data_IF_816470164925
#
_entry.id   IF_816470164925
#
_cell.length_a   1.000
_cell.length_b   1.000
_cell.length_c   1.000
_cell.angle_alpha   90.00
_cell.angle_beta   90.00
_cell.angle_gamma   90.00
#
_symmetry.space_group_name_H-M   'P 1'
#
loop_
_entity.id
_entity.type
_entity.pdbx_description
1 polymer ?
#
# COMPACT_ATOMS: atom_id res chain seq x y z
N UNK A 1 8.53 35.98 -21.27
CA UNK A 1 9.47 35.46 -20.42
C UNK A 1 10.01 35.77 -19.09
N UNK A 2 10.00 37.18 -18.69
CA UNK A 2 10.10 37.59 -17.50
C UNK A 2 9.46 37.09 -16.29
N UNK A 3 8.07 37.13 -16.92
CA UNK A 3 6.67 36.93 -16.76
C UNK A 3 6.01 35.62 -15.82
N UNK A 4 6.58 34.82 -16.80
CA UNK A 4 6.45 32.97 -16.47
C UNK A 4 7.59 32.87 -15.60
N UNK A 5 8.72 33.47 -15.33
CA UNK A 5 9.92 32.99 -14.03
C UNK A 5 9.45 33.29 -12.81
N UNK A 6 8.26 34.32 -13.02
CA UNK A 6 8.03 34.94 -11.36
C UNK A 6 7.25 34.09 -10.72
N UNK A 7 6.34 33.47 -11.64
CA UNK A 7 5.25 31.98 -11.47
C UNK A 7 5.70 30.83 -10.99
N UNK A 8 7.25 30.26 -11.10
CA UNK A 8 7.45 29.67 -10.84
C UNK A 8 8.67 29.76 -9.90
N UNK A 9 8.77 30.74 -9.15
CA UNK A 9 9.22 30.90 -7.89
C UNK A 9 8.07 31.15 -6.50
N UNK A 10 6.83 31.21 -6.72
CA UNK A 10 5.99 31.26 -6.09
C UNK A 10 4.99 29.36 -5.88
N UNK A 11 5.42 28.85 -6.54
CA UNK A 11 4.68 27.20 -6.41
C UNK A 11 5.82 26.20 -5.96
N UNK A 12 5.81 26.10 -4.93
CA UNK A 12 6.34 25.61 -3.64
C UNK A 12 5.96 23.92 -3.73
N UNK A 13 6.51 23.46 -4.30
CA UNK A 13 6.58 21.75 -4.81
C UNK A 13 6.66 21.33 -3.76
N UNK A 14 6.81 21.32 -2.81
CA UNK A 14 6.88 20.57 -1.56
C UNK A 14 5.93 20.56 -1.28
N UNK A 15 5.10 21.54 -1.16
CA UNK A 15 3.49 21.86 -0.16
C UNK A 15 2.81 20.98 -0.97
N UNK A 16 2.72 20.71 -2.52
CA UNK A 16 1.93 20.40 -3.43
C UNK A 16 2.01 18.56 -3.35
N UNK A 17 2.79 18.22 -2.69
CA UNK A 17 2.89 16.61 -2.15
C UNK A 17 2.40 15.78 -1.75
N UNK A 18 1.53 15.11 -1.99
CA UNK A 18 0.98 13.83 -1.10
C UNK A 18 1.93 12.47 -1.24
N UNK A 19 2.27 12.22 0.14
CA UNK A 19 3.17 10.74 -0.06
C UNK A 19 2.20 9.37 0.21
N UNK A 20 1.65 8.73 -0.28
CA UNK A 20 1.27 7.57 0.18
C UNK A 20 1.90 6.39 0.01
N UNK A 21 1.30 5.71 0.94
CA UNK A 21 2.22 4.46 1.28
C UNK A 21 1.35 3.49 1.49
N UNK A 22 1.01 2.75 0.28
CA UNK A 22 -0.24 1.77 0.31
C UNK A 22 -0.24 0.05 0.96
N UNK A 23 1.56 0.10 1.29
CA UNK A 23 1.67 -1.74 1.25
C UNK A 23 2.91 -1.56 2.54
N UNK A 24 2.88 -0.81 3.50
CA UNK A 24 3.48 -0.27 4.53
C UNK A 24 3.39 -0.94 5.54
N UNK A 25 1.70 -1.53 6.07
CA UNK A 25 0.90 -2.03 6.92
C UNK A 25 0.98 -3.19 7.32
N UNK A 26 1.13 -3.55 8.54
CA UNK A 26 0.85 -4.86 9.01
C UNK A 26 0.25 -5.10 9.93
N UNK A 27 -0.92 -4.85 10.29
CA UNK A 27 -1.96 -4.96 10.68
C UNK A 27 -3.03 -5.90 10.49
N UNK A 28 -3.62 -6.85 11.01
CA UNK A 28 -4.62 -8.02 10.23
C UNK A 28 -5.88 -6.70 10.56
N UNK A 29 -7.01 -7.32 9.53
CA UNK A 29 -8.45 -6.40 9.69
C UNK A 29 -9.46 -7.05 10.81
N UNK A 30 -9.64 -6.49 12.02
CA UNK A 30 -10.70 -7.01 13.07
C UNK A 30 -11.33 -7.74 12.33
N UNK A 31 -12.10 -7.68 11.38
CA UNK A 31 -13.15 -8.31 11.06
C UNK A 31 -13.29 -9.87 10.71
N UNK A 32 -11.59 -10.19 10.78
CA UNK A 32 -11.10 -11.48 10.24
C UNK A 32 -10.67 -12.02 11.72
N UNK A 33 -11.47 -13.28 11.80
CA UNK A 33 -11.13 -14.08 13.45
C UNK A 33 -9.29 -14.23 13.23
N UNK A 34 -8.16 -14.36 14.26
CA UNK A 34 -6.70 -14.91 13.59
C UNK A 34 -6.62 -16.33 14.12
N UNK A 35 -8.01 -17.13 14.52
CA UNK A 35 -7.97 -18.03 14.62
C UNK A 35 -8.22 -19.02 13.33
N UNK A 36 -9.07 -17.77 12.27
CA UNK A 36 -8.99 -18.43 10.80
C UNK A 36 -7.96 -18.29 9.77
N UNK A 37 -6.81 -17.76 10.78
CA UNK A 37 -5.25 -17.58 9.52
C UNK A 37 -5.08 -18.83 9.32
N UNK A 38 -4.43 -19.15 8.17
CA UNK A 38 -3.23 -20.71 7.96
C UNK A 38 -1.97 -20.37 8.56
N UNK A 39 -1.62 -21.34 8.54
CA UNK A 39 0.26 -21.53 9.08
C UNK A 39 0.85 -20.57 8.54
N UNK A 40 0.80 -20.29 7.18
CA UNK A 40 1.50 -19.85 6.36
C UNK A 40 1.41 -18.06 6.52
N UNK A 41 0.64 -17.37 7.46
CA UNK A 41 0.12 -15.95 7.50
C UNK A 41 1.04 -14.85 8.12
N UNK A 42 1.90 -15.57 9.14
CA UNK A 42 3.18 -15.21 9.50
C UNK A 42 4.35 -14.61 8.26
N UNK A 43 4.56 -15.76 7.82
CA UNK A 43 5.88 -15.64 6.42
C UNK A 43 5.11 -14.59 5.28
N UNK A 44 3.70 -14.81 4.85
CA UNK A 44 2.85 -14.25 3.95
C UNK A 44 3.24 -12.73 4.38
N UNK A 45 2.53 -12.12 5.63
CA UNK A 45 2.46 -11.22 6.30
C UNK A 45 4.02 -10.33 5.74
N UNK A 46 4.72 -11.22 6.18
CA UNK A 46 6.40 -10.35 6.29
C UNK A 46 6.22 -9.99 4.47
N UNK A 47 6.84 -11.52 4.05
CA UNK A 47 6.96 -11.39 2.38
C UNK A 47 6.19 -10.13 1.68
N UNK A 48 5.63 -9.95 2.31
CA UNK A 48 4.24 -8.63 1.64
C UNK A 48 4.57 -7.49 2.00
N UNK A 49 5.16 -7.08 2.94
CA UNK A 49 5.28 -5.71 3.65
C UNK A 49 6.49 -4.75 2.57
N UNK A 50 5.88 -3.47 2.41
CA UNK A 50 7.30 -2.82 2.01
C UNK A 50 7.81 -1.80 2.87
N UNK A 51 9.14 -2.66 3.74
CA UNK A 51 9.39 -2.86 4.85
C UNK A 51 10.14 -1.13 4.81
N UNK A 52 9.93 -0.53 5.88
CA UNK A 52 10.88 0.72 5.83
C UNK A 52 10.44 2.04 4.81
N UNK A 53 9.04 1.90 4.23
CA UNK A 53 8.58 2.66 3.72
C UNK A 53 8.30 4.00 3.89
N UNK A 54 7.34 3.59 5.46
CA UNK A 54 7.34 5.10 6.29
C UNK A 54 8.45 5.78 6.57
N UNK A 55 9.61 4.94 7.20
CA UNK A 55 11.13 6.07 7.31
C UNK A 55 11.64 6.34 5.58
N UNK A 56 11.44 5.95 5.02
CA UNK A 56 12.25 6.11 3.68
C UNK A 56 11.13 7.19 2.97
N UNK A 57 10.35 7.93 3.18
CA UNK A 57 9.39 8.67 3.09
C UNK A 57 8.89 9.44 3.80
N UNK A 58 9.66 9.61 4.55
CA UNK A 58 9.69 10.69 6.07
C UNK A 58 10.48 12.05 5.69
N UNK A 59 9.86 12.71 4.71
CA UNK A 59 10.13 14.16 4.31
C UNK A 59 9.51 15.20 5.16
N UNK A 60 8.89 14.74 6.40
CA UNK A 60 8.47 16.20 7.10
C UNK A 60 9.48 16.97 7.12
N UNK A 61 10.69 16.91 7.47
CA UNK A 61 11.92 17.73 8.04
C UNK A 61 12.16 18.41 6.87
N UNK A 62 12.25 18.28 5.57
CA UNK A 62 12.38 18.51 4.46
C UNK A 62 10.94 19.75 3.81
N UNK A 63 10.04 18.97 3.28
CA UNK A 63 8.78 18.89 3.21
C UNK A 63 7.57 19.21 3.79
N UNK A 64 7.09 19.96 4.20
CA UNK A 64 6.12 20.22 4.56
C UNK A 64 4.83 19.45 4.16
N UNK A 65 4.93 18.06 3.96
CA UNK A 65 3.89 17.22 3.47
C UNK A 65 3.40 16.55 4.15
N UNK A 66 2.22 16.13 3.65
CA UNK A 66 0.80 15.24 4.29
C UNK A 66 1.64 13.70 3.46
N UNK A 67 1.22 12.48 4.56
CA UNK A 67 1.58 11.40 4.02
C UNK A 67 0.35 10.57 4.59
N UNK A 68 -0.07 9.66 3.91
CA UNK A 68 -1.49 8.65 4.26
C UNK A 68 -0.79 7.18 4.14
N UNK A 69 -0.83 6.61 4.82
CA UNK A 69 -0.24 5.44 4.87
C UNK A 69 -1.87 4.49 5.30
N UNK A 70 -1.20 3.06 4.30
CA UNK A 70 -2.71 1.75 5.04
C UNK A 70 -2.27 1.40 6.20
N UNK A 71 -2.67 0.82 7.09
CA UNK A 71 -1.94 0.55 8.30
C UNK A 71 -2.21 -1.28 7.84
N UNK A 72 -3.52 -1.76 7.16
CA UNK A 72 -3.74 -3.36 7.11
C UNK A 72 -2.59 -3.67 5.78
N UNK A 73 -1.87 -5.02 6.67
CA UNK A 73 -1.31 -5.62 5.54
C UNK A 73 -1.85 -5.91 4.06
N UNK A 74 -0.93 -5.84 3.40
CA UNK A 74 -1.28 -6.08 1.62
C UNK A 74 -2.02 -7.38 1.61
N UNK A 75 -1.50 -8.63 2.54
CA UNK A 75 -2.29 -9.85 2.10
C UNK A 75 -3.56 -9.85 2.48
N UNK A 76 -4.26 -8.68 3.26
CA UNK A 76 -5.63 -8.65 3.73
C UNK A 76 -6.47 -8.04 3.14
N UNK A 77 -5.57 -6.52 2.71
CA UNK A 77 -6.43 -5.55 2.13
C UNK A 77 -5.08 -5.08 0.89
N UNK A 78 -5.13 -5.22 -0.21
CA UNK A 78 -4.57 -4.84 -1.71
C UNK A 78 -5.28 -3.25 -1.67
N UNK A 79 -5.25 -2.25 -1.44
CA UNK A 79 -5.54 -1.10 -1.77
C UNK A 79 -5.15 -0.42 -2.76
N UNK A 80 -4.44 -0.76 -4.15
CA UNK A 80 -3.86 -0.62 -5.39
C UNK A 80 -4.65 -1.79 -5.98
N UNK A 81 -5.88 -2.37 -6.07
CA UNK A 81 -6.94 -3.27 -6.71
C UNK A 81 -7.84 -2.66 -6.87
N UNK A 82 -8.61 -2.89 -7.96
CA UNK A 82 -9.91 -1.79 -7.99
C UNK A 82 -11.09 -2.69 -7.35
N UNK A 83 -11.82 -1.91 -6.01
CA UNK A 83 -12.84 -2.50 -5.52
C UNK A 83 -13.66 -2.99 -5.52
N UNK A 84 -14.51 -2.93 -7.08
CA UNK A 84 -14.93 -3.88 -7.18
C UNK A 84 -14.96 -5.63 -7.81
N UNK A 85 -13.47 -5.57 -7.40
CA UNK A 85 -13.33 -6.80 -7.62
C UNK A 85 -12.66 -7.30 -6.53
N UNK A 86 -13.81 -7.92 -5.33
CA UNK A 86 -13.38 -8.07 -4.08
C UNK A 86 -12.67 -9.23 -3.68
N UNK A 87 -11.96 -10.10 -4.64
CA UNK A 87 -11.41 -11.14 -4.96
C UNK A 87 -9.84 -10.78 -4.81
N UNK A 88 -9.47 -9.62 -5.26
CA UNK A 88 -8.14 -9.27 -5.88
C UNK A 88 -8.03 -7.86 -4.51
N UNK A 89 -8.86 -7.29 -4.33
CA UNK A 89 -8.71 -6.49 -2.92
C UNK A 89 -8.18 -6.82 -1.78
N UNK A 90 -9.37 -8.44 -1.29
CA UNK A 90 -9.22 -8.81 -0.43
C UNK A 90 -8.93 -10.64 -1.01
N UNK A 91 -8.07 -10.73 -0.78
CA UNK A 91 -7.81 -12.42 -1.85
C UNK A 91 -7.67 -13.37 -0.55
N UNK A 92 -8.20 -14.36 -1.00
CA UNK A 92 -8.20 -15.47 0.16
C UNK A 92 -6.73 -16.48 -0.25
N UNK A 93 -6.06 -15.85 -1.07
CA UNK A 93 -4.78 -16.75 -1.56
C UNK A 93 -3.67 -15.87 -1.56
N UNK A 94 -2.36 -16.03 -1.42
CA UNK A 94 -1.17 -15.07 -1.94
C UNK A 94 -0.25 -15.95 -2.97
N UNK A 95 0.26 -15.87 -4.22
CA UNK A 95 1.00 -16.45 -5.23
C UNK A 95 0.89 -18.10 -4.74
N UNK A 96 -0.36 -18.59 -4.91
CA UNK A 96 -1.26 -19.89 -4.77
C UNK A 96 -0.89 -20.28 -3.25
N UNK A 97 -0.43 -19.23 -1.98
CA UNK A 97 -0.41 -19.93 -0.56
C UNK A 97 -1.72 -19.78 -0.27
N UNK A 98 -2.49 -20.15 0.69
CA UNK A 98 -3.51 -20.09 1.46
C UNK A 98 -3.41 -18.85 2.46
N UNK A 99 -4.10 -17.86 2.47
CA UNK A 99 -3.92 -17.05 3.38
C UNK A 99 -4.66 -17.54 4.84
N UNK A 100 -5.96 -18.25 4.35
CA UNK A 100 -7.00 -18.92 5.51
C UNK A 100 -6.68 -19.95 6.13
N UNK A 101 -7.64 -20.69 6.79
CA UNK A 101 -7.38 -22.03 6.63
C UNK A 101 -8.92 -22.48 6.17
N UNK A 102 -8.72 -23.74 5.51
CA UNK A 102 -9.61 -24.35 4.29
C UNK A 102 -11.41 -24.12 4.76
N UNK A 103 -11.93 -23.62 3.72
CA UNK A 103 -13.27 -23.07 4.31
C UNK A 103 -13.51 -22.10 5.64
N UNK A 104 -12.60 -21.39 5.94
CA UNK A 104 -12.56 -20.16 6.87
C UNK A 104 -11.74 -19.28 6.39
N UNK A 105 -12.08 -18.54 4.53
CA UNK A 105 -12.20 -17.97 4.14
C UNK A 105 -12.96 -16.60 4.58
N UNK A 106 -12.90 -15.28 4.12
CA UNK A 106 -13.73 -14.58 4.60
C UNK A 106 -15.08 -14.38 3.90
N UNK A 107 -16.26 -14.62 4.32
CA UNK A 107 -17.31 -14.38 3.23
C UNK A 107 -17.42 -12.44 2.49
N UNK A 108 -18.06 -13.01 1.08
CA UNK A 108 -18.13 -11.27 0.78
C UNK A 108 -18.79 -10.49 1.52
N UNK A 109 -19.82 -10.48 2.61
CA UNK A 109 -20.29 -9.67 3.21
C UNK A 109 -18.79 -9.47 4.06
N UNK A 110 -18.52 -10.24 4.25
CA UNK A 110 -16.97 -9.73 5.50
C UNK A 110 -15.80 -9.14 4.47
N UNK A 111 -15.27 -9.87 3.39
CA UNK A 111 -14.73 -8.83 2.59
C UNK A 111 -14.83 -6.91 1.62
N UNK A 112 -16.57 -7.15 1.85
CA UNK A 112 -16.90 -5.66 1.22
C UNK A 112 -17.22 -4.56 2.47
N UNK A 113 -17.57 -5.39 3.84
CA UNK A 113 -17.16 -4.56 4.78
C UNK A 113 -15.59 -4.10 5.08
N UNK A 114 -14.64 -5.04 5.14
CA UNK A 114 -12.96 -4.64 4.98
C UNK A 114 -12.37 -3.60 3.76
N UNK A 115 -13.64 -3.27 2.75
CA UNK A 115 -13.62 -2.64 1.85
C UNK A 115 -13.96 -1.02 2.29
N UNK A 116 -14.95 -1.45 2.96
CA UNK A 116 -15.91 -0.25 3.39
C UNK A 116 -15.28 0.92 4.52
N UNK A 117 -14.66 -0.07 5.18
CA UNK A 117 -13.83 0.15 6.71
C UNK A 117 -12.42 0.61 6.56
N UNK A 118 -11.84 0.36 5.64
CA UNK A 118 -10.11 0.82 5.40
C UNK A 118 -9.66 0.79 3.61
N UNK A 119 -10.51 0.34 2.56
CA UNK A 119 -9.66 1.25 1.29
C UNK A 119 -10.88 2.51 1.30
N UNK A 120 -12.02 2.68 1.28
CA UNK A 120 -12.21 3.33 0.74
C UNK A 120 -12.05 5.16 1.42
N UNK A 121 -11.77 5.03 3.05
CA UNK A 121 -11.16 5.92 3.57
C UNK A 121 -9.58 5.71 3.46
N UNK A 122 -9.48 5.34 3.24
CA UNK A 122 -7.82 5.31 2.36
C UNK A 122 -7.60 6.26 1.08
N UNK A 123 -8.61 5.67 0.24
CA UNK A 123 -8.86 6.78 -1.10
C UNK A 123 -9.61 7.92 -0.68
N UNK A 124 -10.55 7.87 0.25
CA UNK A 124 -11.14 9.37 0.96
C UNK A 124 -10.50 10.52 0.94
N UNK A 125 -9.47 9.89 1.76
CA UNK A 125 -8.01 10.80 1.96
C UNK A 125 -7.13 11.31 1.18
N UNK A 126 -6.39 10.05 0.10
CA UNK A 126 -6.23 10.99 -0.95
C UNK A 126 -6.94 12.33 -1.93
N UNK A 127 -8.09 11.81 -2.10
CA UNK A 127 -8.79 12.60 -3.10
C UNK A 127 -9.46 13.91 -2.64
N UNK A 128 -9.02 14.01 -0.56
CA UNK A 128 -9.68 14.72 -0.21
C UNK A 128 -8.40 16.12 0.20
N UNK A 129 -7.34 15.20 0.32
CA UNK A 129 -5.59 15.69 -0.03
C UNK A 129 -5.61 17.29 -1.17
N UNK A 130 -6.48 17.48 -2.18
CA UNK A 130 -6.43 18.57 -2.95
C UNK A 130 -4.63 18.43 -3.38
N UNK A 131 -3.89 17.80 -3.52
CA UNK A 131 -2.58 17.91 -3.89
C UNK A 131 -2.49 17.69 -5.14
N UNK A 132 -1.62 18.42 -5.74
CA UNK A 132 -1.43 18.05 -6.90
C UNK A 132 -0.24 16.75 -8.08
N UNK A 133 0.63 16.88 -6.42
CA UNK A 133 0.88 15.53 -6.85
C UNK A 133 1.53 14.51 -6.09
N UNK A 134 1.13 13.15 -6.33
CA UNK A 134 0.91 12.28 -5.71
C UNK A 134 2.39 11.45 -5.95
N UNK A 135 3.29 11.04 -5.10
CA UNK A 135 4.50 9.94 -4.85
C UNK A 135 3.77 8.89 -4.17
N UNK A 136 3.35 7.65 -5.08
CA UNK A 136 3.17 6.48 -4.37
C UNK A 136 4.63 5.63 -3.90
N UNK A 137 4.91 5.42 -2.34
CA UNK A 137 5.67 4.76 -1.80
C UNK A 137 5.81 3.40 -1.88
N UNK A 138 6.78 3.21 -2.47
CA UNK A 138 6.81 1.71 -2.11
C UNK A 138 8.19 1.00 -1.97
N UNK A 139 8.24 0.22 -1.29
CA UNK A 139 9.63 -0.96 -1.65
C UNK A 139 9.52 -2.06 -2.05
N UNK A 140 11.11 -2.48 -2.43
CA UNK A 140 11.22 -4.11 -2.83
C UNK A 140 12.15 -4.58 -2.14
N UNK A 141 11.89 -5.90 -1.75
CA UNK A 141 12.43 -6.90 -1.25
C UNK A 141 13.92 -7.50 -2.45
N UNK A 142 14.92 -7.55 -1.28
CA UNK A 142 16.34 -7.61 -2.04
C UNK A 142 16.14 -9.43 -2.74
N UNK A 143 16.33 -9.39 -4.04
CA UNK A 143 16.35 -10.75 -5.12
C UNK A 143 14.75 -10.88 -5.95
N UNK A 144 14.53 -10.03 -6.33
CA UNK A 144 13.50 -9.44 -7.56
C UNK A 144 13.94 -10.42 -8.48
N UNK A 145 13.03 -11.24 -9.04
CA UNK A 145 13.36 -12.11 -9.92
C UNK A 145 12.79 -10.93 -11.39
N UNK A 146 13.26 -10.68 -12.12
CA UNK A 146 12.68 -10.49 -13.94
C UNK A 146 11.53 -10.58 -14.30
N UNK A 147 10.62 -10.50 -15.06
CA UNK A 147 9.44 -11.26 -15.68
C UNK A 147 9.89 -12.43 -16.40
N UNK A 148 10.95 -13.10 -16.60
CA UNK A 148 11.73 -13.99 -17.26
C UNK A 148 12.34 -15.04 -15.92
N UNK A 149 12.11 -14.76 -14.78
CA UNK A 149 12.58 -15.13 -13.40
C UNK A 149 13.76 -15.07 -12.91
N UNK A 150 14.68 -14.39 -13.59
CA UNK A 150 15.98 -13.78 -13.94
C UNK A 150 16.08 -13.17 -12.05
N UNK A 151 17.38 -13.30 -11.48
CA UNK A 151 17.47 -12.76 -10.45
C UNK A 151 18.28 -11.17 -10.93
N UNK A 152 17.31 -10.27 -11.09
CA UNK A 152 17.76 -8.77 -11.62
C UNK A 152 19.03 -8.24 -10.56
N UNK A 153 20.28 -8.02 -11.56
CA UNK A 153 21.03 -7.64 -10.77
C UNK A 153 21.37 -6.24 -10.15
N UNK A 154 21.72 -5.91 -9.07
CA UNK A 154 21.85 -4.69 -8.60
C UNK A 154 22.75 -3.81 -8.94
N UNK A 155 22.59 -3.52 -10.17
CA UNK A 155 23.53 -2.37 -10.19
C UNK A 155 23.37 -0.83 -9.11
N UNK A 156 24.51 -1.48 -8.28
CA UNK A 156 24.55 -0.57 -6.71
C UNK A 156 25.35 0.27 -7.59
N UNK A 157 24.82 1.77 -7.88
CA UNK A 157 25.98 3.13 -8.68
C UNK A 157 26.02 3.90 -7.17
#
# INVERSE_FOLDING_TARGET
MKNMIKNFKEFDLFQNVLIIIPHGGIQCPSEIPLDSLSKYQKRLANDCVDWYTDYLYDFKNIMNNQQISNPISNIYLNVNRNPNELEDCVPDFYEKIPIYKSGQEPSKKIKQLIINKYFLPFHDKIKKSKKIFILDGHSTATGLKDLKGEKVKKDVR
#
